data_IF_781163257029
#
_entry.id   IF_781163257029
#
_cell.length_a   1.000
_cell.length_b   1.000
_cell.length_c   1.000
_cell.angle_alpha   90.00
_cell.angle_beta   90.00
_cell.angle_gamma   90.00
#
_symmetry.space_group_name_H-M   'P 1'
#
loop_
_entity.id
_entity.type
_entity.pdbx_description
1 polymer ?
#
# COMPACT_ATOMS: atom_id res chain seq x y z
N UNK A 1 5.98 -22.78 -29.49
CA UNK A 1 7.06 -23.49 -28.53
C UNK A 1 6.86 -23.70 -27.50
N UNK A 2 6.16 -24.50 -26.74
CA UNK A 2 5.92 -24.67 -24.94
C UNK A 2 7.14 -25.00 -24.51
N UNK A 3 7.82 -24.03 -23.76
CA UNK A 3 9.43 -24.06 -23.37
C UNK A 3 8.49 -24.77 -21.86
N UNK A 4 9.23 -25.90 -21.83
CA UNK A 4 8.86 -27.01 -20.95
C UNK A 4 9.99 -26.70 -19.94
N UNK A 5 8.87 -26.05 -18.18
CA UNK A 5 9.33 -25.51 -17.43
C UNK A 5 10.07 -27.03 -16.86
N UNK A 6 11.10 -27.03 -16.81
CA UNK A 6 11.79 -27.93 -15.95
C UNK A 6 11.80 -27.91 -14.45
N UNK A 7 10.48 -28.63 -13.99
CA UNK A 7 10.06 -28.70 -12.51
C UNK A 7 12.02 -29.02 -11.97
N UNK A 8 12.26 -27.64 -11.14
CA UNK A 8 13.11 -27.57 -10.17
C UNK A 8 12.98 -29.04 -8.94
N UNK A 9 13.91 -30.04 -8.73
CA UNK A 9 13.85 -31.13 -8.16
C UNK A 9 14.14 -30.27 -6.39
N UNK A 10 13.45 -29.45 -5.70
CA UNK A 10 13.63 -29.02 -4.43
C UNK A 10 12.72 -29.98 -3.50
N UNK A 11 14.24 -30.37 -2.95
CA UNK A 11 13.52 -31.11 -1.72
C UNK A 11 12.30 -30.37 -0.63
N UNK A 12 11.18 -31.08 -0.02
CA UNK A 12 10.34 -29.62 0.66
C UNK A 12 10.96 -29.41 1.66
N UNK A 13 11.90 -28.61 1.74
CA UNK A 13 12.79 -27.54 2.49
C UNK A 13 12.05 -26.93 3.91
N UNK A 14 11.33 -27.64 4.81
CA UNK A 14 10.43 -27.11 5.08
C UNK A 14 8.83 -26.75 5.03
N UNK A 15 8.69 -27.27 3.70
CA UNK A 15 7.16 -26.57 3.24
C UNK A 15 6.18 -27.83 2.93
N UNK A 16 5.07 -27.96 2.99
CA UNK A 16 4.27 -28.66 3.09
C UNK A 16 3.54 -29.23 1.96
N UNK A 17 3.95 -28.50 0.57
CA UNK A 17 3.44 -28.16 -0.12
C UNK A 17 4.27 -28.25 -1.58
N UNK A 18 4.71 -28.51 -2.42
CA UNK A 18 5.54 -28.49 -3.71
C UNK A 18 4.93 -26.69 -3.99
N UNK A 19 5.76 -25.88 -4.73
CA UNK A 19 5.39 -24.65 -5.02
C UNK A 19 4.83 -25.52 -6.78
N UNK A 20 3.47 -24.98 -6.99
CA UNK A 20 2.88 -25.70 -8.55
C UNK A 20 3.82 -24.57 -9.31
N UNK A 21 3.60 -23.75 -9.48
CA UNK A 21 4.01 -22.53 -10.44
C UNK A 21 4.70 -21.10 -10.18
N UNK A 22 5.59 -20.12 -10.97
CA UNK A 22 5.87 -19.28 -10.63
C UNK A 22 5.06 -18.32 -10.30
N UNK A 23 5.21 -17.86 -9.12
CA UNK A 23 4.22 -16.06 -9.14
C UNK A 23 4.26 -15.12 -10.24
N UNK A 24 3.55 -14.70 -10.99
CA UNK A 24 3.10 -13.55 -11.74
C UNK A 24 4.13 -14.75 -13.36
N UNK A 25 3.34 -15.74 -14.02
CA UNK A 25 4.45 -16.52 -14.84
C UNK A 25 4.57 -15.39 -16.13
N UNK A 26 3.37 -14.48 -16.39
CA UNK A 26 4.13 -13.97 -17.72
C UNK A 26 4.78 -12.69 -17.76
N UNK A 27 5.28 -12.50 -15.94
CA UNK A 27 6.51 -11.19 -15.79
C UNK A 27 7.51 -12.33 -15.34
N UNK A 28 7.46 -12.94 -14.69
CA UNK A 28 8.43 -14.21 -13.48
C UNK A 28 10.00 -14.15 -15.13
N UNK A 29 10.67 -13.42 -14.25
CA UNK A 29 12.14 -13.02 -14.71
C UNK A 29 12.20 -12.51 -16.23
N UNK A 30 11.46 -11.25 -16.13
CA UNK A 30 11.15 -11.04 -18.01
C UNK A 30 12.63 -9.92 -17.83
N UNK A 31 12.72 -9.25 -16.84
CA UNK A 31 13.99 -8.22 -16.66
C UNK A 31 15.15 -8.39 -16.70
N UNK A 32 15.82 -8.57 -17.49
CA UNK A 32 17.41 -8.66 -17.47
C UNK A 32 18.13 -7.75 -16.67
N UNK A 33 18.41 -8.35 -15.65
CA UNK A 33 20.04 -7.83 -14.61
C UNK A 33 21.15 -8.07 -15.64
N UNK A 34 22.22 -6.93 -15.54
CA UNK A 34 23.53 -7.13 -16.19
C UNK A 34 24.60 -7.53 -15.19
N UNK A 35 25.30 -8.51 -15.34
CA UNK A 35 26.22 -9.15 -14.71
C UNK A 35 27.08 -8.55 -14.17
N UNK A 36 27.65 -7.25 -15.12
CA UNK A 36 29.45 -6.88 -14.87
C UNK A 36 29.31 -5.67 -14.63
N UNK A 37 27.58 -4.55 -14.41
CA UNK A 37 27.45 -3.69 -14.76
C UNK A 37 28.12 -3.09 -13.36
N UNK A 38 28.63 -1.35 -13.49
CA UNK A 38 28.69 -1.18 -11.90
C UNK A 38 27.67 -0.62 -10.93
N UNK A 39 27.60 -0.48 -9.74
CA UNK A 39 26.56 -0.79 -8.73
C UNK A 39 25.50 0.31 -9.24
N UNK A 40 25.65 1.45 -9.55
CA UNK A 40 24.26 2.43 -10.37
C UNK A 40 23.58 2.08 -11.18
N UNK A 41 24.56 1.10 -12.51
CA UNK A 41 23.53 0.66 -13.21
C UNK A 41 23.08 -1.18 -13.18
N UNK A 42 23.65 -1.41 -12.17
CA UNK A 42 22.81 -2.39 -11.62
C UNK A 42 21.63 -2.01 -10.87
N UNK A 43 21.20 -1.21 -9.74
CA UNK A 43 20.32 -0.63 -8.88
C UNK A 43 19.33 -0.40 -10.35
N UNK A 44 19.53 0.86 -11.20
CA UNK A 44 18.81 1.06 -11.76
C UNK A 44 17.93 -0.15 -12.66
N UNK A 45 18.17 -1.69 -12.78
CA UNK A 45 18.20 -2.55 -13.54
C UNK A 45 17.04 -3.35 -12.33
N UNK A 46 17.26 -2.97 -11.07
CA UNK A 46 16.51 -3.63 -10.12
C UNK A 46 15.58 -2.30 -9.02
N UNK A 47 15.81 -0.96 -9.70
CA UNK A 47 14.55 -0.26 -9.81
C UNK A 47 12.69 -0.18 -10.20
N UNK A 48 12.11 -0.19 -9.66
CA UNK A 48 11.12 -0.39 -9.77
C UNK A 48 9.67 -1.48 -9.19
N UNK A 49 10.41 -2.73 -9.02
CA UNK A 49 9.35 -3.35 -7.59
C UNK A 49 8.64 -2.06 -6.81
N UNK A 50 9.99 -1.48 -5.62
CA UNK A 50 9.52 -0.31 -4.90
C UNK A 50 8.48 0.67 -4.58
N UNK A 51 8.89 0.86 -6.03
CA UNK A 51 7.70 2.04 -6.64
C UNK A 51 6.32 2.05 -6.65
N UNK A 52 6.12 0.54 -7.27
CA UNK A 52 4.91 -0.41 -6.97
C UNK A 52 4.18 -0.53 -6.16
N UNK A 53 5.11 -0.64 -4.84
CA UNK A 53 4.85 -0.87 -3.59
C UNK A 53 4.02 0.54 -3.07
N UNK A 54 5.55 1.97 -2.80
CA UNK A 54 5.27 2.63 -2.44
C UNK A 54 3.93 3.40 -2.78
N UNK A 55 3.57 3.32 -3.91
CA UNK A 55 1.76 4.11 -4.61
C UNK A 55 1.04 3.86 -3.11
N UNK A 56 0.75 2.35 -2.56
CA UNK A 56 -0.15 1.82 -2.50
C UNK A 56 -0.09 3.09 -1.01
N UNK A 57 0.70 3.33 -0.92
CA UNK A 57 1.21 3.97 0.53
C UNK A 57 1.05 5.30 0.40
N UNK A 58 0.25 6.23 -0.57
CA UNK A 58 -0.14 6.87 -1.12
C UNK A 58 -1.22 7.32 -1.54
N UNK A 59 -2.47 6.07 -1.24
CA UNK A 59 -3.62 6.27 -2.12
C UNK A 59 -5.08 6.99 -1.07
N UNK A 60 -5.68 7.38 -1.47
CA UNK A 60 -6.66 8.29 -1.16
C UNK A 60 -7.05 7.96 0.43
N UNK A 61 -7.11 6.69 1.25
CA UNK A 61 -7.16 6.54 2.60
C UNK A 61 -6.24 6.84 3.15
N UNK A 62 -4.96 6.80 3.07
CA UNK A 62 -4.22 7.82 3.84
C UNK A 62 -4.06 8.94 4.05
N UNK A 63 -4.84 9.79 3.32
CA UNK A 63 -5.12 11.06 2.77
C UNK A 63 -6.21 11.87 4.28
N UNK A 64 -7.41 10.58 4.33
CA UNK A 64 -8.09 11.50 5.28
C UNK A 64 -7.78 11.00 6.28
N UNK A 65 -6.65 10.11 7.01
CA UNK A 65 -6.22 10.08 8.55
C UNK A 65 -4.99 11.31 8.43
N UNK A 66 -4.17 11.40 8.14
CA UNK A 66 -3.31 12.61 7.63
C UNK A 66 -3.61 13.77 7.70
N UNK A 67 -4.86 14.69 7.44
CA UNK A 67 -5.87 15.44 6.83
C UNK A 67 -6.51 15.70 8.29
N UNK A 68 -6.67 15.00 8.88
CA UNK A 68 -7.76 14.81 10.49
C UNK A 68 -6.64 14.70 11.25
N UNK A 69 -5.65 13.94 11.26
CA UNK A 69 -4.70 14.55 12.25
C UNK A 69 -3.68 15.73 12.18
N UNK A 70 -3.24 16.42 11.11
CA UNK A 70 -2.97 17.18 11.20
C UNK A 70 -3.55 18.64 11.06
N UNK A 71 -5.27 18.59 10.89
CA UNK A 71 -6.14 19.74 11.29
C UNK A 71 -6.76 19.70 13.08
N UNK A 72 -6.52 18.61 13.42
CA UNK A 72 -6.84 17.90 15.08
C UNK A 72 -5.70 18.49 15.90
N UNK A 73 -4.87 17.61 15.10
CA UNK A 73 -3.58 17.62 16.39
C UNK A 73 -2.64 18.31 15.86
N UNK A 74 -2.06 19.26 14.96
CA UNK A 74 -0.52 19.82 14.56
C UNK A 74 0.10 18.81 13.88
N UNK A 75 1.04 18.70 14.32
CA UNK A 75 2.62 18.30 14.19
C UNK A 75 2.82 16.97 14.74
N UNK A 76 2.07 16.87 15.88
CA UNK A 76 2.27 15.70 16.62
C UNK A 76 2.17 14.44 16.30
N UNK A 77 1.45 14.04 15.44
CA UNK A 77 0.95 12.59 14.51
C UNK A 77 1.95 12.47 13.82
N UNK A 78 3.06 13.46 13.27
CA UNK A 78 4.27 13.09 12.21
C UNK A 78 5.27 11.89 12.86
N UNK A 79 5.55 12.14 14.17
CA UNK A 79 6.05 10.90 14.63
C UNK A 79 5.74 9.43 14.55
N UNK A 80 3.95 9.83 14.44
CA UNK A 80 3.05 8.20 13.86
C UNK A 80 3.42 7.40 12.89
N UNK A 81 3.03 8.84 11.31
CA UNK A 81 3.88 8.14 10.21
C UNK A 81 5.14 8.10 10.37
N UNK A 82 6.34 8.15 10.51
CA UNK A 82 7.45 8.31 10.40
C UNK A 82 7.54 6.88 11.47
N UNK A 83 7.07 6.40 12.60
CA UNK A 83 7.20 4.78 12.88
C UNK A 83 6.59 4.03 11.89
N UNK A 84 5.32 4.32 11.16
CA UNK A 84 4.58 3.82 10.60
C UNK A 84 5.18 3.67 9.48
N UNK A 85 5.87 4.48 8.71
CA UNK A 85 6.76 3.82 7.81
C UNK A 85 8.06 3.53 7.88
N UNK A 86 8.43 3.14 9.15
CA UNK A 86 9.67 2.43 9.23
C UNK A 86 8.92 0.71 9.81
N UNK A 87 8.26 0.80 9.93
CA UNK A 87 7.36 -0.84 10.24
C UNK A 87 6.87 -1.27 9.04
N UNK A 88 6.74 -0.21 7.88
CA UNK A 88 6.45 -0.41 6.63
C UNK A 88 8.14 -0.95 5.67
N UNK A 89 8.90 -0.14 5.65
CA UNK A 89 10.07 -0.62 5.26
C UNK A 89 10.69 -1.74 5.38
N UNK A 90 10.41 -1.88 7.19
CA UNK A 90 11.23 -3.60 8.07
C UNK A 90 10.56 -4.25 7.03
N UNK A 91 8.97 -4.57 6.98
CA UNK A 91 8.07 -5.59 6.89
C UNK A 91 7.77 -5.86 5.43
N UNK A 92 8.07 -4.82 4.28
CA UNK A 92 8.78 -5.05 2.70
C UNK A 92 9.82 -5.37 2.51
N UNK A 93 10.86 -5.03 3.69
CA UNK A 93 12.58 -5.90 3.29
C UNK A 93 12.18 -7.09 3.59
N UNK A 94 11.16 -7.58 4.53
CA UNK A 94 11.30 -9.34 4.87
C UNK A 94 10.15 -9.79 3.21
N UNK A 95 9.19 -8.98 3.10
CA UNK A 95 8.45 -9.32 1.76
C UNK A 95 9.48 -9.43 0.70
N UNK A 96 10.06 -8.86 0.42
CA UNK A 96 11.11 -9.07 -1.00
C UNK A 96 12.01 -10.20 -0.60
N UNK A 97 12.37 -10.34 0.61
CA UNK A 97 13.53 -11.38 0.81
C UNK A 97 12.97 -12.77 0.39
N UNK A 98 11.16 -12.62 1.64
CA UNK A 98 11.00 -13.98 0.89
C UNK A 98 11.03 -14.29 -0.37
N UNK A 99 10.50 -13.32 -1.29
CA UNK A 99 10.56 -13.30 -2.78
C UNK A 99 11.48 -14.24 -3.08
N UNK A 100 12.58 -13.42 -3.14
CA UNK A 100 14.10 -13.54 -3.58
C UNK A 100 14.52 -14.57 -3.40
N UNK A 101 14.42 -15.32 -1.63
CA UNK A 101 15.32 -16.77 -1.37
C UNK A 101 14.14 -17.89 -1.82
N UNK A 102 13.31 -17.60 -1.65
CA UNK A 102 12.26 -18.85 -1.76
C UNK A 102 11.66 -19.45 -2.96
N UNK A 103 11.38 -18.16 -3.89
CA UNK A 103 10.62 -18.42 -5.00
C UNK A 103 9.33 -18.41 -5.20
N UNK A 104 8.72 -17.54 -4.06
CA UNK A 104 7.46 -18.26 -3.70
C UNK A 104 6.96 -17.02 -3.34
N UNK A 105 5.62 -16.36 -3.72
CA UNK A 105 5.06 -15.29 -3.16
C UNK A 105 4.60 -15.46 -1.99
N UNK A 106 4.21 -14.59 -1.30
CA UNK A 106 3.93 -14.73 0.94
C UNK A 106 2.56 -15.74 0.41
N UNK A 107 1.34 -16.11 -0.48
CA UNK A 107 0.06 -16.45 -0.86
C UNK A 107 0.31 -18.06 -0.71
N UNK A 108 1.23 -17.82 -2.32
CA UNK A 108 2.11 -19.34 -2.26
C UNK A 108 2.50 -20.01 -0.86
N UNK A 109 3.28 -19.36 -0.33
CA UNK A 109 4.27 -19.50 0.90
C UNK A 109 3.39 -19.90 2.14
N UNK A 110 1.99 -19.37 2.27
CA UNK A 110 0.90 -19.59 2.94
C UNK A 110 0.34 -20.66 2.72
N UNK A 111 -0.19 -21.12 1.45
CA UNK A 111 -0.98 -21.92 1.01
C UNK A 111 -0.30 -23.40 1.03
N UNK A 112 1.34 -23.36 0.92
CA UNK A 112 2.30 -24.43 1.10
C UNK A 112 2.47 -25.02 2.31
N UNK A 113 2.35 -24.00 3.63
CA UNK A 113 2.67 -24.14 4.72
C UNK A 113 1.81 -24.78 5.86
N UNK A 114 0.24 -23.95 5.54
CA UNK A 114 -1.31 -24.20 6.50
C UNK A 114 -2.18 -25.15 5.81
N UNK A 115 -3.22 -25.66 6.39
CA UNK A 115 -3.92 -26.31 5.73
C UNK A 115 -4.72 -25.51 4.80
N UNK A 116 -5.29 -26.46 4.24
CA UNK A 116 -6.45 -25.92 3.38
C UNK A 116 -7.78 -24.96 4.02
N UNK A 117 -8.34 -25.38 4.89
CA UNK A 117 -9.04 -24.56 5.51
C UNK A 117 -8.22 -22.72 6.00
N UNK A 118 -7.19 -22.98 6.45
CA UNK A 118 -6.51 -21.59 7.26
C UNK A 118 -6.31 -21.09 5.99
N UNK A 119 -5.62 -21.74 4.86
CA UNK A 119 -5.60 -20.88 3.72
C UNK A 119 -6.83 -20.35 2.90
N UNK A 120 -8.04 -21.02 3.14
CA UNK A 120 -8.98 -20.38 2.63
C UNK A 120 -9.56 -19.48 3.35
N UNK A 121 -9.05 -19.33 4.81
CA UNK A 121 -9.32 -18.49 5.41
C UNK A 121 -9.20 -16.87 5.03
N UNK A 122 -7.32 -17.14 4.97
CA UNK A 122 -6.21 -16.40 4.83
C UNK A 122 -7.08 -15.41 3.15
N UNK A 123 -7.00 -16.41 2.33
CA UNK A 123 -7.79 -16.08 0.94
C UNK A 123 -8.56 -15.04 1.15
N UNK A 124 -9.40 -15.25 2.15
CA UNK A 124 -10.87 -14.48 2.01
C UNK A 124 -10.45 -13.22 2.43
N UNK A 125 -9.62 -13.49 3.68
CA UNK A 125 -9.57 -12.08 4.56
C UNK A 125 -9.01 -10.93 3.60
N UNK A 126 -7.92 -11.76 2.84
CA UNK A 126 -7.05 -10.75 1.58
C UNK A 126 -7.94 -9.90 1.03
N UNK A 127 -8.91 -10.91 0.36
CA UNK A 127 -9.68 -10.77 -0.80
C UNK A 127 -10.74 -9.59 -0.61
N UNK A 128 -11.29 -9.56 0.94
CA UNK A 128 -12.04 -8.22 1.62
C UNK A 128 -11.36 -7.42 1.35
N UNK A 129 -9.88 -7.16 2.13
CA UNK A 129 -8.60 -6.04 2.41
C UNK A 129 -8.74 -5.49 0.64
N UNK A 130 -8.53 -5.72 -0.36
CA UNK A 130 -8.35 -6.06 -1.52
C UNK A 130 -9.73 -5.21 -1.89
N UNK A 131 -10.97 -5.16 -1.93
CA UNK A 131 -12.13 -5.13 -2.37
C UNK A 131 -12.67 -3.58 -1.22
N UNK A 132 -11.91 -3.94 0.20
CA UNK A 132 -11.68 -2.72 0.74
C UNK A 132 -10.67 -1.53 0.20
N UNK A 133 -9.88 -2.05 -0.15
CA UNK A 133 -9.14 -0.95 -0.60
C UNK A 133 -9.05 -0.03 -2.23
N UNK A 134 -9.85 -0.98 -3.06
CA UNK A 134 -10.76 -0.98 -4.23
C UNK A 134 -11.68 0.26 -3.99
N UNK A 135 -12.47 -0.19 -3.01
CA UNK A 135 -13.62 1.17 -2.37
C UNK A 135 -13.03 2.58 -1.75
N UNK A 136 -11.80 2.25 -1.50
CA UNK A 136 -11.20 3.85 -0.92
C UNK A 136 -10.74 4.46 -2.36
N UNK A 137 -10.14 3.96 -3.34
CA UNK A 137 -9.90 4.24 -4.43
C UNK A 137 -11.20 5.06 -5.71
N UNK A 138 -12.54 4.26 -5.42
CA UNK A 138 -13.20 4.63 -5.96
C UNK A 138 -14.23 5.79 -5.57
N UNK A 139 -14.27 6.06 -3.96
CA UNK A 139 -14.27 7.17 -3.96
C UNK A 139 -13.45 8.00 -3.80
N UNK A 140 -12.18 7.90 -3.82
CA UNK A 140 -11.06 9.29 -3.79
C UNK A 140 -10.92 9.72 -5.12
N UNK A 141 -11.36 8.51 -6.22
CA UNK A 141 -11.26 9.56 -7.40
C UNK A 141 -12.77 10.14 -7.85
N UNK A 142 -14.00 9.62 -7.65
CA UNK A 142 -15.21 10.21 -7.65
C UNK A 142 -15.36 11.52 -6.81
N UNK A 143 -14.20 11.53 -5.58
CA UNK A 143 -14.35 13.09 -4.98
C UNK A 143 -13.58 13.70 -5.65
N UNK A 144 -12.53 12.91 -6.26
CA UNK A 144 -11.42 14.26 -7.12
C UNK A 144 -12.22 14.64 -8.59
N UNK A 145 -13.04 13.57 -8.49
CA UNK A 145 -13.96 14.06 -10.26
C UNK A 145 -15.14 15.09 -9.93
N UNK A 146 -15.41 14.68 -8.82
CA UNK A 146 -16.58 15.72 -8.22
C UNK A 146 -16.29 17.24 -7.98
N UNK A 147 -14.79 17.64 -7.53
CA UNK A 147 -14.11 18.84 -6.98
C UNK A 147 -13.82 19.32 -8.47
N UNK A 148 -12.54 18.46 -9.17
CA UNK A 148 -12.39 19.09 -10.34
C UNK A 148 -13.78 19.52 -11.74
N UNK A 149 -14.76 18.91 -11.62
CA UNK A 149 -15.59 19.08 -12.38
C UNK A 149 -16.95 19.28 -12.07
N UNK A 150 -17.08 19.49 -10.91
CA UNK A 150 -18.76 19.35 -10.80
C UNK A 150 -19.76 18.25 -10.42
N UNK A 151 -19.12 17.40 -11.18
CA UNK A 151 -19.63 15.83 -11.12
C UNK A 151 -20.26 15.14 -9.99
N UNK A 152 -21.76 14.99 -9.84
CA UNK A 152 -22.05 14.31 -9.09
C UNK A 152 -21.55 12.99 -8.08
N UNK A 153 -21.06 12.61 -6.99
CA UNK A 153 -20.79 11.54 -6.60
C UNK A 153 -21.13 10.17 -7.24
N UNK A 154 -22.36 10.12 -7.41
CA UNK A 154 -22.61 8.59 -7.85
C UNK A 154 -22.13 8.40 -8.97
N UNK A 155 -22.13 9.80 -9.88
CA UNK A 155 -21.82 9.57 -11.47
C UNK A 155 -20.28 9.49 -11.67
N UNK A 156 -19.46 10.36 -10.71
CA UNK A 156 -18.16 10.07 -10.69
C UNK A 156 -17.63 8.28 -10.36
N UNK A 157 -18.87 7.78 -9.13
CA UNK A 157 -18.46 6.45 -8.97
C UNK A 157 -18.44 5.57 -10.05
N UNK A 158 -19.36 6.12 -11.11
CA UNK A 158 -19.59 4.83 -11.97
C UNK A 158 -18.58 5.11 -13.24
N UNK A 159 -18.39 6.53 -13.00
CA UNK A 159 -16.92 6.68 -14.02
C UNK A 159 -15.91 6.15 -13.83
N UNK A 160 -15.63 5.69 -12.59
CA UNK A 160 -14.60 5.38 -12.05
C UNK A 160 -14.04 3.86 -12.52
N UNK A 161 -15.47 2.70 -13.05
CA UNK A 161 -15.48 1.59 -14.01
C UNK A 161 -14.35 1.91 -15.46
N UNK A 162 -14.83 3.17 -15.91
CA UNK A 162 -13.22 3.51 -16.88
C UNK A 162 -12.61 2.67 -17.05
N UNK A 163 -12.11 2.44 -15.69
CA UNK A 163 -10.31 2.28 -15.71
C UNK A 163 -9.96 0.73 -15.71
N UNK A 164 -11.26 0.06 -15.99
CA UNK A 164 -11.04 -1.55 -16.38
C UNK A 164 -10.35 -0.84 -17.85
N UNK A 165 -10.30 -0.19 -19.33
CA UNK A 165 -10.49 0.30 -20.21
C UNK A 165 -8.63 0.04 -20.00
N UNK A 166 -8.31 1.20 -18.57
CA UNK A 166 -7.20 2.12 -19.03
C UNK A 166 -6.13 0.19 -18.06
N UNK A 167 -6.64 -0.63 -17.91
CA UNK A 167 -6.11 -2.11 -17.22
C UNK A 167 -5.70 -2.40 -18.44
N UNK A 168 -6.93 -2.61 -19.60
CA UNK A 168 -6.80 -3.69 -20.09
C UNK A 168 -5.80 -3.08 -21.62
N UNK A 169 -5.76 -1.76 -21.72
CA UNK A 169 -4.52 -0.87 -22.08
C UNK A 169 -3.13 -0.96 -21.89
N UNK A 170 -3.24 -0.97 -20.80
CA UNK A 170 -1.36 -1.36 -20.24
C UNK A 170 -0.93 -2.36 -20.35
N UNK A 171 -1.96 -3.69 -20.01
CA UNK A 171 -1.46 -5.10 -20.00
C UNK A 171 -0.88 -5.45 -21.41
N UNK A 172 -1.30 -4.95 -22.63
CA UNK A 172 -0.67 -4.94 -23.88
C UNK A 172 0.67 -4.34 -24.59
N UNK A 173 1.26 -3.27 -23.72
CA UNK A 173 2.01 -2.40 -23.35
C UNK A 173 3.61 -3.26 -22.79
N UNK A 174 3.21 -3.71 -21.98
CA UNK A 174 4.30 -4.73 -20.68
C UNK A 174 4.77 -3.82 -19.45
N UNK A 175 5.57 -4.75 -18.86
CA UNK A 175 5.52 -4.30 -17.23
C UNK A 175 6.53 -3.08 -17.28
N UNK A 176 6.96 -2.44 -18.03
CA UNK A 176 8.21 -1.40 -18.19
C UNK A 176 7.77 -0.22 -18.18
N UNK A 177 6.23 -0.44 -19.42
CA UNK A 177 5.33 0.84 -19.33
C UNK A 177 4.09 0.98 -18.08
N UNK A 178 4.09 -0.16 -17.26
CA UNK A 178 3.74 0.25 -16.14
C UNK A 178 4.22 0.65 -15.01
N UNK A 179 5.54 0.16 -15.01
CA UNK A 179 6.39 0.90 -14.03
C UNK A 179 6.71 2.36 -13.96
N UNK A 180 6.89 2.86 -15.54
CA UNK A 180 7.25 4.29 -15.75
C UNK A 180 6.10 5.22 -15.61
N UNK A 181 4.52 4.51 -15.70
CA UNK A 181 3.79 5.41 -15.56
C UNK A 181 3.17 5.52 -14.08
N UNK A 182 3.43 4.35 -13.08
CA UNK A 182 3.39 4.70 -11.72
C UNK A 182 4.57 5.47 -11.62
N UNK A 183 5.44 5.43 -12.09
CA UNK A 183 6.75 6.61 -11.20
C UNK A 183 6.10 7.97 -11.67
N UNK A 184 5.99 8.24 -12.87
CA UNK A 184 5.28 9.17 -13.42
C UNK A 184 4.12 9.91 -12.13
N UNK A 185 3.13 9.17 -12.24
CA UNK A 185 1.94 9.36 -11.42
C UNK A 185 2.63 9.92 -9.78
N UNK A 186 3.68 8.69 -9.86
CA UNK A 186 4.08 9.21 -8.08
C UNK A 186 4.88 10.68 -8.11
N UNK A 187 5.20 10.90 -9.22
CA UNK A 187 5.96 12.08 -9.25
C UNK A 187 5.62 13.61 -9.39
N UNK A 188 4.06 13.80 -9.93
CA UNK A 188 2.85 14.01 -9.82
C UNK A 188 2.58 14.50 -8.86
N UNK A 189 1.79 13.30 -8.24
CA UNK A 189 1.17 13.38 -7.24
C UNK A 189 2.78 14.13 -5.85
N UNK A 190 4.21 14.01 -5.58
CA UNK A 190 4.41 15.02 -5.00
C UNK A 190 4.83 16.05 -5.47
N UNK A 191 5.00 16.26 -6.56
CA UNK A 191 5.17 18.16 -7.31
C UNK A 191 4.06 18.69 -6.28
N UNK A 192 2.60 18.49 -6.81
CA UNK A 192 1.35 18.67 -6.22
C UNK A 192 1.83 19.55 -4.76
N UNK A 193 2.28 18.56 -3.72
CA UNK A 193 2.34 18.31 -2.81
C UNK A 193 3.68 19.47 -2.48
N UNK A 194 4.52 19.34 -3.13
CA UNK A 194 5.78 20.11 -2.85
C UNK A 194 5.43 21.46 -3.01
N UNK A 195 4.47 21.82 -4.20
CA UNK A 195 4.09 23.45 -4.23
C UNK A 195 3.21 23.83 -3.22
N UNK A 196 2.55 22.91 -2.37
CA UNK A 196 1.35 22.58 -2.01
C UNK A 196 1.95 23.45 -0.59
N UNK A 197 3.33 22.97 -0.09
CA UNK A 197 4.16 23.22 1.06
C UNK A 197 4.83 24.70 0.84
N UNK A 198 5.36 25.01 -0.31
CA UNK A 198 5.90 26.47 -0.55
C UNK A 198 4.42 27.60 -0.76
N UNK A 199 3.46 27.20 -0.68
CA UNK A 199 2.37 27.91 -0.51
C UNK A 199 1.55 28.21 0.81
N UNK A 200 2.17 26.92 2.01
CA UNK A 200 1.40 26.92 3.15
C UNK A 200 2.53 27.27 4.50
N UNK A 201 3.57 28.19 3.67
CA UNK A 201 4.96 27.84 4.31
C UNK A 201 4.84 27.87 6.04
N UNK A 202 5.23 26.29 6.39
CA UNK A 202 4.98 25.38 7.53
C UNK A 202 6.07 25.72 8.01
N UNK A 203 5.80 25.81 9.46
CA UNK A 203 7.20 26.28 10.60
C UNK A 203 7.66 24.68 10.86
N UNK A 204 8.95 24.98 9.99
CA UNK A 204 10.05 23.55 9.80
C UNK A 204 10.21 23.09 10.62
N UNK A 205 10.89 23.94 12.29
CA UNK A 205 10.82 24.05 13.80
C UNK A 205 10.45 23.28 14.10
N UNK A 206 8.95 23.84 14.06
CA UNK A 206 7.89 23.00 14.74
C UNK A 206 7.63 21.16 14.12
N UNK A 207 7.16 21.47 12.89
CA UNK A 207 7.76 20.13 12.20
C UNK A 207 8.66 19.33 12.95
N UNK A 208 9.84 19.69 12.66
CA UNK A 208 10.83 18.85 13.57
C UNK A 208 10.65 18.44 14.69
N UNK A 209 10.22 19.00 15.44
CA UNK A 209 9.64 18.35 16.82
C UNK A 209 8.48 17.91 16.72
N UNK A 210 7.36 17.97 15.67
CA UNK A 210 6.24 16.68 15.37
C UNK A 210 6.80 15.29 14.96
N UNK A 211 8.53 15.18 14.63
CA UNK A 211 8.86 13.91 14.75
C UNK A 211 9.20 13.05 15.75
N UNK A 212 8.98 14.00 16.60
CA UNK A 212 9.50 13.14 18.16
C UNK A 212 8.04 12.71 19.14
N UNK A 213 8.01 11.59 18.96
CA UNK A 213 6.74 11.40 20.15
C UNK A 213 6.84 11.45 21.48
N UNK A 214 5.27 11.80 21.48
CA UNK A 214 5.02 12.12 22.82
C UNK A 214 3.77 11.35 23.22
N UNK A 215 3.81 11.28 25.12
CA UNK A 215 3.06 10.53 25.46
C UNK A 215 1.71 10.36 25.23
N UNK A 216 1.37 11.51 24.75
CA UNK A 216 -0.23 12.15 24.21
C UNK A 216 -0.96 11.28 22.94
N UNK A 217 -0.06 10.80 22.41
CA UNK A 217 -0.47 9.99 21.47
C UNK A 217 -1.24 8.56 21.84
N UNK A 218 -0.61 7.69 23.13
CA UNK A 218 -1.29 6.77 23.70
C UNK A 218 -2.38 6.80 24.95
N UNK A 219 -2.21 8.08 25.55
CA UNK A 219 -3.31 9.02 26.83
C UNK A 219 -4.40 9.57 26.10
N UNK A 220 -4.16 9.65 24.75
CA UNK A 220 -5.52 10.72 24.26
C UNK A 220 -5.96 9.54 23.69
N UNK A 221 -7.51 9.11 23.62
CA UNK A 221 -8.46 8.57 22.86
C UNK A 221 -8.85 8.91 21.47
N UNK A 222 -8.69 9.94 21.20
CA UNK A 222 -8.92 10.19 20.38
C UNK A 222 -7.93 10.55 18.90
N UNK A 223 -6.35 10.96 19.58
CA UNK A 223 -4.96 11.16 18.78
C UNK A 223 -4.72 9.73 18.71
N UNK A 224 -4.81 8.51 19.99
CA UNK A 224 -4.86 7.54 19.56
C UNK A 224 -5.86 6.95 18.57
N UNK A 225 -7.27 6.93 17.86
CA UNK A 225 -7.66 6.68 17.00
C UNK A 225 -7.27 7.27 16.11
N UNK A 226 -6.87 7.96 15.61
CA UNK A 226 -6.08 8.58 14.18
C UNK A 226 -4.90 7.90 14.17
N UNK A 227 -4.27 8.04 14.87
CA UNK A 227 -2.87 7.14 15.30
C UNK A 227 -2.96 5.90 14.40
N UNK A 228 -3.77 5.31 15.43
CA UNK A 228 -4.05 3.69 14.89
C UNK A 228 -4.81 3.59 13.12
N UNK A 229 -5.53 4.56 12.52
CA UNK A 229 -5.98 4.40 11.65
C UNK A 229 -4.52 4.74 10.22
N UNK A 230 -3.54 6.09 10.91
CA UNK A 230 -2.54 6.22 10.06
C UNK A 230 -1.81 4.87 10.01
N UNK A 231 -1.67 3.87 11.15
CA UNK A 231 -0.87 3.00 11.00
C UNK A 231 -1.33 1.75 9.96
N UNK A 232 -2.68 1.53 10.33
CA UNK A 232 -3.53 0.87 9.31
C UNK A 232 -4.16 1.03 7.86
N UNK A 233 -3.49 2.41 7.69
CA UNK A 233 -3.44 3.03 6.04
C UNK A 233 -2.13 2.91 5.86
N UNK A 234 -1.20 3.37 6.39
CA UNK A 234 -0.18 2.77 5.68
C UNK A 234 0.76 1.68 5.54
N UNK A 235 0.83 0.84 6.51
CA UNK A 235 0.91 -1.06 6.77
C UNK A 235 -0.22 -1.53 5.45
N UNK A 236 -0.24 -1.70 4.67
CA UNK A 236 -1.18 -2.04 3.61
C UNK A 236 -1.18 -3.89 2.84
N UNK A 237 -1.41 -4.69 3.70
CA UNK A 237 -1.57 -6.17 4.00
C UNK A 237 -1.09 -6.34 1.51
N UNK A 238 -2.10 -6.30 1.13
CA UNK A 238 -1.59 -6.52 -0.07
C UNK A 238 -0.51 -6.50 -0.03
N UNK A 239 0.14 -4.90 -0.62
CA UNK A 239 1.66 -4.92 -0.19
C UNK A 239 2.66 -6.18 -0.27
N UNK A 240 2.04 -6.70 0.63
CA UNK A 240 3.01 -7.60 1.05
C UNK A 240 3.82 -8.84 0.06
N UNK A 241 1.73 -8.89 0.13
CA UNK A 241 1.85 -9.97 -1.22
C UNK A 241 2.78 -9.43 -2.51
N UNK A 242 2.01 -8.49 -2.64
CA UNK A 242 2.62 -7.72 -4.03
C UNK A 242 4.06 -7.26 -4.24
N UNK A 243 4.50 -7.61 -3.13
CA UNK A 243 6.04 -7.21 -3.45
C UNK A 243 7.31 -8.29 -3.14
N UNK A 244 6.12 -9.53 -2.42
CA UNK A 244 6.80 -10.84 -2.57
C UNK A 244 6.95 -11.25 -3.61
N UNK A 245 5.99 -11.16 -4.91
CA UNK A 245 5.81 -11.67 -6.59
C UNK A 245 6.93 -10.69 -7.40
N UNK A 246 6.85 -9.40 -7.15
CA UNK A 246 6.86 -8.58 -7.95
C UNK A 246 8.50 -8.60 -7.96
N UNK A 247 9.28 -8.74 -7.16
CA UNK A 247 11.07 -8.88 -7.09
C UNK A 247 11.44 -10.13 -7.78
N UNK A 248 10.25 -11.07 -8.23
CA UNK A 248 10.76 -12.13 -9.01
C UNK A 248 10.85 -11.54 -10.66
N UNK A 249 9.98 -10.29 -10.95
CA UNK A 249 10.38 -10.52 -12.32
C UNK A 249 11.80 -9.89 -12.77
N UNK A 250 12.52 -9.68 -11.80
CA UNK A 250 14.13 -9.62 -11.94
C UNK A 250 14.41 -10.85 -12.40
N UNK A 251 15.27 -11.26 -13.24
CA UNK A 251 16.31 -12.58 -13.53
C UNK A 251 17.42 -12.54 -12.46
N UNK A 252 17.43 -13.12 -11.51
CA UNK A 252 18.20 -13.45 -10.11
C UNK A 252 19.30 -14.34 -11.11
N UNK A 253 20.14 -14.18 -10.21
CA UNK A 253 21.21 -15.67 -10.27
C UNK A 253 21.17 -16.36 -9.10
N UNK A 254 20.42 -17.88 -9.49
CA UNK A 254 20.10 -19.04 -8.11
C UNK A 254 21.45 -18.79 -7.70
N UNK A 255 22.63 -18.39 -7.46
CA UNK A 255 23.42 -18.62 -6.16
C UNK A 255 23.45 -17.70 -5.11
N UNK A 256 23.90 -18.32 -4.15
CA UNK A 256 23.82 -17.39 -2.44
C UNK A 256 24.23 -15.72 -2.62
N UNK A 257 24.95 -15.85 -3.27
CA UNK A 257 26.07 -14.49 -3.52
C UNK A 257 24.44 -13.37 -4.20
N UNK A 258 24.11 -14.06 -6.07
CA UNK A 258 22.99 -13.59 -6.38
C UNK A 258 22.16 -12.89 -6.15
N UNK A 259 21.72 -14.40 -4.95
CA UNK A 259 20.32 -13.59 -4.33
C UNK A 259 20.59 -12.79 -3.09
N UNK A 260 21.75 -12.69 -2.17
CA UNK A 260 21.99 -11.65 -1.45
C UNK A 260 22.08 -10.58 -2.18
N UNK A 261 22.83 -10.24 -3.33
CA UNK A 261 22.73 -9.14 -4.19
C UNK A 261 21.71 -8.34 -4.35
N UNK A 262 20.45 -9.47 -4.94
CA UNK A 262 19.16 -9.15 -5.15
C UNK A 262 18.38 -8.53 -3.83
N UNK A 263 18.81 -9.30 -2.84
CA UNK A 263 18.04 -8.67 -1.44
C UNK A 263 18.47 -7.00 -1.40
N UNK A 264 19.47 -7.03 -1.59
CA UNK A 264 20.61 -5.72 -1.14
C UNK A 264 20.00 -4.59 -2.29
N UNK A 265 19.97 -4.80 -3.37
CA UNK A 265 18.85 -3.83 -4.05
C UNK A 265 17.11 -3.92 -4.47
N UNK A 266 16.93 -4.55 -3.90
CA UNK A 266 15.89 -4.37 -3.22
C UNK A 266 14.78 -3.94 -2.11
N UNK A 267 15.43 -3.97 -0.85
CA UNK A 267 15.20 -3.43 0.14
C UNK A 267 16.01 -1.89 -0.27
N UNK A 268 17.36 -1.60 -1.16
CA UNK A 268 17.12 -0.46 -1.69
C UNK A 268 16.02 0.73 -2.22
N UNK A 269 15.92 0.01 -3.06
CA UNK A 269 14.68 0.30 -4.18
C UNK A 269 13.34 0.45 -3.59
N UNK A 270 12.88 -0.19 -2.42
CA UNK A 270 12.18 -0.12 -1.62
C UNK A 270 12.16 0.87 -0.09
N UNK A 271 12.85 0.63 0.01
CA UNK A 271 13.46 1.79 1.11
C UNK A 271 13.12 3.01 0.51
N UNK A 272 13.54 3.43 -0.74
CA UNK A 272 14.02 4.48 -1.39
C UNK A 272 12.51 5.34 -1.57
N UNK A 273 11.62 4.30 -2.07
CA UNK A 273 10.30 4.61 -2.84
C UNK A 273 9.58 4.69 -1.33
N UNK A 274 9.60 4.00 -0.40
CA UNK A 274 8.51 4.34 0.87
C UNK A 274 9.17 5.69 1.75
N UNK A 275 10.20 6.14 1.12
CA UNK A 275 10.80 7.45 2.16
C UNK A 275 10.17 8.46 1.37
N UNK A 276 9.89 8.14 0.02
CA UNK A 276 8.75 9.18 -0.54
C UNK A 276 7.92 9.41 -0.15
N UNK A 277 7.14 7.86 0.10
CA UNK A 277 5.47 7.88 0.57
C UNK A 277 5.56 8.55 1.62
N UNK A 278 6.61 8.27 2.39
CA UNK A 278 6.35 9.12 3.80
C UNK A 278 6.79 10.25 3.29
N UNK A 279 7.17 11.33 2.59
CA UNK A 279 7.76 12.89 2.67
C UNK A 279 6.18 12.90 2.05
N UNK A 280 5.50 12.49 0.86
CA UNK A 280 3.63 12.90 0.89
C UNK A 280 2.92 12.99 1.88
N UNK A 281 2.86 11.52 3.13
CA UNK A 281 2.01 11.49 4.02
C UNK A 281 2.41 12.80 4.67
N UNK A 282 3.60 13.24 5.54
CA UNK A 282 3.75 14.00 6.51
C UNK A 282 3.28 15.52 5.64
N UNK A 283 3.57 15.35 4.25
CA UNK A 283 3.52 16.64 3.44
C UNK A 283 2.10 16.93 3.74
N UNK A 284 1.18 15.73 3.61
CA UNK A 284 -0.17 16.05 3.72
C UNK A 284 -0.59 16.46 5.17
N UNK A 285 0.12 15.88 6.16
CA UNK A 285 -0.23 16.00 7.39
C UNK A 285 0.35 17.86 7.96
N UNK A 286 1.29 17.88 7.31
CA UNK A 286 1.93 19.38 7.56
C UNK A 286 1.21 20.41 7.11
N UNK A 287 0.73 20.13 5.41
CA UNK A 287 -0.17 21.09 4.78
C UNK A 287 -1.66 21.30 5.71
N UNK A 288 -2.11 20.27 6.09
CA UNK A 288 -3.12 20.58 6.89
C UNK A 288 -3.22 20.99 8.35
N UNK A 289 -2.15 20.88 9.21
CA UNK A 289 -1.78 21.68 10.27
C UNK A 289 -1.39 23.41 10.49
N UNK A 290 -0.96 23.10 9.26
CA UNK A 290 -0.56 24.51 8.31
C UNK A 290 -1.89 25.35 8.70
N UNK A 291 -2.12 24.94 7.37
CA UNK A 291 -3.65 25.75 6.94
C UNK A 291 -4.49 25.59 7.88
N UNK A 292 -5.00 24.77 8.70
CA UNK A 292 -6.32 24.34 9.17
C UNK A 292 -6.68 24.39 10.58
N UNK A 293 -4.87 23.80 11.53
CA UNK A 293 -4.89 23.98 12.72
C UNK A 293 -5.33 25.04 13.29
N UNK A 294 -4.31 25.80 12.65
CA UNK A 294 -4.04 27.47 12.98
C UNK A 294 -5.02 28.24 13.05
N UNK A 295 -6.38 27.83 12.27
CA UNK A 295 -7.47 28.87 12.28
C UNK A 295 -8.43 28.01 12.87
N UNK A 296 -7.80 26.94 13.53
CA UNK A 296 -9.08 26.19 14.63
C UNK A 296 -9.75 25.58 13.82
N UNK A 297 -9.88 25.17 12.49
CA UNK A 297 -10.79 24.63 11.65
C UNK A 297 -10.49 22.91 11.22
N UNK A 298 -11.27 21.98 11.93
CA UNK A 298 -11.20 20.71 11.70
C UNK A 298 -11.53 20.21 10.40
N UNK A 299 -11.10 19.31 9.59
CA UNK A 299 -11.20 18.67 8.56
C UNK A 299 -11.91 17.30 8.25
N UNK A 300 -12.71 16.93 8.43
CA UNK A 300 -13.36 15.60 8.58
C UNK A 300 -13.57 15.11 7.39
N UNK A 301 -13.69 15.54 6.27
CA UNK A 301 -13.80 14.93 5.04
C UNK A 301 -12.76 15.77 4.05
N UNK A 302 -12.57 14.71 2.87
CA UNK A 302 -11.51 15.45 1.74
C UNK A 302 -11.88 16.12 0.98
N UNK A 303 -13.41 16.68 0.89
CA UNK A 303 -14.19 17.76 0.36
C UNK A 303 -13.47 18.96 0.82
N UNK A 304 -13.65 18.89 2.59
CA UNK A 304 -12.73 20.00 3.31
C UNK A 304 -12.07 20.61 3.04
N UNK A 305 -11.10 19.93 2.61
CA UNK A 305 -9.55 20.36 2.41
C UNK A 305 -9.71 21.18 1.00
N UNK A 306 -10.14 20.24 0.07
CA UNK A 306 -9.92 21.11 -0.95
C UNK A 306 -10.73 22.41 -0.81
N UNK A 307 -12.00 22.93 -0.33
CA UNK A 307 -12.70 23.84 -0.57
C UNK A 307 -12.01 25.12 0.46
N UNK A 308 -11.24 24.83 1.51
CA UNK A 308 -10.59 25.24 2.43
C UNK A 308 -9.22 25.85 2.24
N UNK A 309 -8.65 24.95 1.48
CA UNK A 309 -6.92 25.11 1.36
C UNK A 309 -7.12 26.35 0.07
N UNK A 310 -8.01 26.79 -0.79
CA UNK A 310 -7.78 27.77 -2.19
C UNK A 310 -7.80 29.67 -1.25
N UNK A 311 -8.86 29.78 -0.02
CA UNK A 311 -8.75 30.14 0.63
C UNK A 311 -7.63 30.98 1.90
N UNK A 312 -7.41 29.60 2.39
CA UNK A 312 -6.45 29.73 3.50
C UNK A 312 -5.03 30.10 2.80
N UNK A 313 -4.88 28.92 1.43
CA UNK A 313 -3.49 29.58 0.75
C UNK A 313 -3.21 30.90 -0.13
N UNK A 314 -5.06 31.26 -0.04
CA UNK A 314 -4.64 33.02 -0.83
C UNK A 314 -5.00 32.73 -2.50
N UNK A 315 -4.36 30.50 -3.02
CA UNK A 315 -4.51 30.48 -4.32
C UNK A 315 -4.93 29.60 -5.16
N UNK A 316 -6.24 29.79 -6.16
CA UNK A 316 -7.16 28.97 -5.87
C UNK A 316 -6.50 27.53 -7.14
N UNK A 317 -4.93 27.64 -7.07
CA UNK A 317 -4.30 26.73 -7.97
C UNK A 317 -3.62 25.98 -6.63
N UNK A 318 -4.10 25.97 -5.62
CA UNK A 318 -3.75 24.95 -4.60
C UNK A 318 -5.04 24.29 -4.69
N UNK A 319 -6.38 24.35 -4.24
CA UNK A 319 -7.48 23.42 -4.24
C UNK A 319 -6.82 22.31 -5.71
N UNK A 320 -6.96 22.98 -6.87
CA UNK A 320 -7.03 22.49 -8.12
C UNK A 320 -5.67 21.26 -8.17
N UNK A 321 -4.41 21.72 -7.85
CA UNK A 321 -3.11 20.86 -7.07
C UNK A 321 -3.74 19.39 -6.38
N UNK A 322 -4.43 20.19 -5.31
CA UNK A 322 -4.72 18.73 -4.35
C UNK A 322 -5.68 17.65 -5.03
N UNK A 323 -6.59 18.10 -6.19
CA UNK A 323 -7.57 17.45 -6.52
C UNK A 323 -7.00 16.47 -7.93
N UNK A 324 -5.87 16.97 -8.52
CA UNK A 324 -5.59 16.50 -9.43
C UNK A 324 -4.81 15.59 -8.75
N UNK A 325 -3.75 15.71 -7.66
CA UNK A 325 -2.86 14.85 -6.98
C UNK A 325 -3.89 13.72 -6.55
N UNK A 326 -4.71 13.77 -5.89
CA UNK A 326 -6.16 12.62 -5.34
C UNK A 326 -6.62 12.15 -6.35
N UNK A 327 -6.78 12.76 -7.75
CA UNK A 327 -7.10 11.69 -9.06
C UNK A 327 -6.67 11.09 -9.59
N UNK A 328 -4.66 11.45 -9.47
CA UNK A 328 -3.75 10.59 -9.78
C UNK A 328 -3.42 9.74 -8.64
N UNK A 329 -3.76 9.63 -7.39
CA UNK A 329 -3.00 8.61 -6.61
C UNK A 329 -4.57 7.52 -6.61
N UNK A 330 -5.71 7.91 -6.53
CA UNK A 330 -6.78 6.97 -7.24
C UNK A 330 -6.70 5.88 -8.40
N UNK A 331 -5.95 6.50 -9.41
CA UNK A 331 -5.75 6.05 -10.38
C UNK A 331 -4.21 5.30 -10.16
N UNK A 332 -3.58 5.16 -9.59
CA UNK A 332 -2.20 4.44 -9.38
C UNK A 332 -2.61 2.97 -8.83
N UNK A 333 -3.36 3.43 -7.64
CA UNK A 333 -3.66 2.04 -6.79
C UNK A 333 -4.48 1.06 -7.24
N UNK A 334 -4.96 1.53 -8.29
CA UNK A 334 -5.83 0.92 -9.19
C UNK A 334 -5.16 -0.55 -9.67
N UNK A 335 -3.67 -0.28 -10.61
CA UNK A 335 -3.14 -0.97 -11.17
C UNK A 335 -2.25 -2.00 -9.80
N UNK A 336 -2.04 -1.52 -9.00
CA UNK A 336 -1.85 -2.48 -7.90
C UNK A 336 -2.50 -3.36 -6.95
N UNK A 337 -3.53 -2.88 -6.61
CA UNK A 337 -4.72 -3.66 -6.02
C UNK A 337 -5.35 -4.63 -7.29
N UNK A 338 -5.13 -4.86 -8.48
CA UNK A 338 -5.61 -5.66 -9.65
C UNK A 338 -4.34 -6.37 -9.51
N UNK A 339 -3.03 -6.46 -9.53
CA UNK A 339 -1.59 -7.48 -9.37
C UNK A 339 -1.51 -8.00 -8.16
N UNK A 340 -1.69 -7.64 -7.30
CA UNK A 340 -1.78 -7.59 -5.58
C UNK A 340 -2.85 -9.10 -5.52
N UNK A 341 -3.94 -8.41 -6.05
CA UNK A 341 -5.41 -9.59 -5.88
C UNK A 341 -5.25 -10.76 -6.86
N UNK A 342 -4.17 -10.72 -8.43
CA UNK A 342 -4.06 -11.73 -9.29
C UNK A 342 -2.93 -13.13 -8.60
N UNK A 343 -2.07 -12.46 -7.60
CA UNK A 343 -1.35 -12.72 -7.00
C UNK A 343 -1.66 -13.69 -5.83
N UNK A 344 -2.63 -12.90 -5.00
CA UNK A 344 -3.45 -13.65 -3.95
C UNK A 344 -4.41 -14.95 -4.39
N UNK A 345 -5.45 -15.02 -5.82
CA UNK A 345 -5.84 -15.54 -6.13
C UNK A 345 -5.05 -16.69 -6.50
N UNK A 346 -4.27 -16.73 -7.47
CA UNK A 346 -3.09 -17.27 -7.85
C UNK A 346 -2.55 -18.35 -7.22
N UNK A 347 -1.92 -17.90 -5.71
CA UNK A 347 -1.37 -18.00 -4.60
C UNK A 347 -1.84 -18.65 -3.64
N UNK A 348 -3.07 -18.66 -3.31
CA UNK A 348 -3.83 -19.37 -2.51
C UNK A 348 -4.73 -20.40 -3.12
N UNK A 349 -5.58 -20.34 -4.33
CA UNK A 349 -6.64 -20.63 -4.75
C UNK A 349 -6.57 -21.93 -6.51
N UNK A 350 -5.28 -21.36 -6.58
CA UNK A 350 -4.50 -21.51 -8.12
C UNK A 350 -5.70 -21.55 -9.34
N UNK A 351 -6.02 -20.36 -9.16
CA UNK A 351 -7.29 -20.09 -10.04
C UNK A 351 -6.56 -18.53 -10.70
N UNK A 352 -6.55 -18.58 -12.07
CA UNK A 352 -6.33 -17.87 -13.25
C UNK A 352 -7.39 -17.37 -13.35
N UNK A 353 -7.93 -16.21 -13.66
CA UNK A 353 -8.48 -15.38 -14.20
C UNK A 353 -7.83 -14.20 -14.69
N UNK A 354 -7.95 -13.99 -16.47
CA UNK A 354 -7.93 -12.45 -16.70
C UNK A 354 -7.71 -11.42 -15.90
N UNK A 355 -6.81 -10.46 -16.24
CA UNK A 355 -6.93 -9.74 -14.83
C UNK A 355 -8.20 -8.33 -15.22
N UNK A 356 -8.12 -8.12 -16.71
CA UNK A 356 -9.25 -7.38 -17.13
C UNK A 356 -10.75 -8.06 -16.45
N UNK A 357 -10.80 -9.21 -16.29
CA UNK A 357 -12.07 -9.58 -15.38
C UNK A 357 -12.41 -9.78 -14.54
N UNK A 358 -11.03 -10.04 -13.62
CA UNK A 358 -10.45 -9.77 -12.19
C UNK A 358 -11.12 -8.50 -11.81
N UNK A 359 -10.50 -7.26 -12.64
CA UNK A 359 -10.76 -5.95 -12.34
C UNK A 359 -11.82 -5.69 -12.38
N UNK A 360 -13.02 -6.00 -13.37
CA UNK A 360 -14.47 -5.93 -13.19
C UNK A 360 -15.41 -6.64 -12.07
N UNK A 361 -14.82 -7.72 -11.68
CA UNK A 361 -15.53 -8.20 -10.25
C UNK A 361 -15.08 -7.34 -9.31
N UNK A 362 -13.55 -7.29 -9.18
CA UNK A 362 -13.57 -6.62 -7.22
C UNK A 362 -14.13 -5.13 -7.58
N UNK A 363 -13.87 -4.53 -8.84
CA UNK A 363 -14.29 -2.87 -8.95
C UNK A 363 -16.31 -3.33 -9.11
N UNK A 364 -17.01 -3.85 -9.36
CA UNK A 364 -17.88 -4.22 -8.96
C UNK A 364 -18.42 -4.09 -7.91
N UNK A 365 -17.83 -5.72 -6.96
CA UNK A 365 -17.68 -5.45 -5.44
C UNK A 365 -17.27 -4.30 -4.48
N UNK A 366 -16.73 -2.98 -5.18
CA UNK A 366 -16.40 -1.81 -4.72
C UNK A 366 -17.82 -0.58 -5.18
N UNK A 367 -17.66 -0.77 -6.26
CA UNK A 367 -19.12 0.72 -6.55
C UNK A 367 -20.24 -0.32 -6.05
N UNK A 368 -20.85 -1.25 -6.05
CA UNK A 368 -22.03 -1.23 -5.73
C UNK A 368 -22.85 -1.05 -4.27
N UNK A 369 -21.82 -1.02 -3.47
CA UNK A 369 -22.29 -0.57 -2.20
C UNK A 369 -21.51 0.95 -2.07
N UNK A 370 -21.06 1.46 -2.88
CA UNK A 370 -20.69 2.77 -2.89
C UNK A 370 -21.57 3.43 -3.57
N UNK A 371 -22.34 2.70 -4.36
CA UNK A 371 -23.55 3.84 -4.78
C UNK A 371 -24.50 3.64 -3.80
N UNK A 372 -25.12 2.51 -3.65
CA UNK A 372 -25.63 2.16 -2.31
C UNK A 372 -26.03 3.38 -1.41
N UNK A 373 -24.85 3.00 -1.02
CA UNK A 373 -24.68 4.23 0.44
C UNK A 373 -24.16 6.19 -0.19
N UNK A 374 -23.82 5.91 -0.87
CA UNK A 374 -23.78 7.46 -1.48
C UNK A 374 -25.43 7.94 -1.68
N UNK A 375 -25.94 7.25 -2.56
CA UNK A 375 -27.33 7.32 -2.80
C UNK A 375 -28.14 7.66 -1.84
N UNK A 376 -27.95 7.09 -0.59
CA UNK A 376 -29.06 7.14 0.74
C UNK A 376 -28.26 8.19 1.35
N UNK A 377 -27.36 8.59 2.00
CA UNK A 377 -26.27 9.35 3.02
C UNK A 377 -25.39 10.30 2.50
N UNK A 378 -25.67 10.48 1.21
CA UNK A 378 -24.66 11.56 0.37
C UNK A 378 -23.51 11.47 0.21
N UNK A 379 -23.12 12.67 0.70
CA UNK A 379 -21.19 12.64 0.98
C UNK A 379 -20.77 12.17 2.32
N UNK A 380 -21.32 12.51 3.42
CA UNK A 380 -21.23 11.54 4.50
C UNK A 380 -20.98 10.26 4.21
N UNK A 381 -22.10 9.65 3.42
CA UNK A 381 -21.56 7.99 2.77
C UNK A 381 -20.22 7.58 2.33
N UNK A 382 -19.46 8.40 1.39
CA UNK A 382 -18.64 7.85 1.13
C UNK A 382 -17.53 8.31 2.73
N UNK A 383 -17.47 9.25 3.30
CA UNK A 383 -16.53 9.11 4.44
C UNK A 383 -16.65 7.96 5.23
N UNK A 384 -18.07 7.75 5.77
CA UNK A 384 -17.98 6.39 5.81
C UNK A 384 -17.87 5.12 5.81
N UNK A 385 -17.64 5.20 4.45
CA UNK A 385 -17.26 3.82 3.57
C UNK A 385 -15.84 3.59 3.80
N UNK A 386 -15.16 5.20 3.48
CA UNK A 386 -13.48 4.90 3.39
C UNK A 386 -12.98 4.37 4.72
N UNK A 387 -13.43 5.45 6.13
CA UNK A 387 -13.21 4.89 7.54
C UNK A 387 -12.97 3.37 7.46
N UNK A 388 -14.53 2.52 6.97
CA UNK A 388 -15.05 1.30 7.25
C UNK A 388 -13.55 0.07 6.40
N UNK A 389 -13.01 1.05 5.12
CA UNK A 389 -12.14 -0.06 4.07
C UNK A 389 -11.21 0.14 5.13
N UNK A 390 -10.46 1.28 5.71
CA UNK A 390 -9.33 1.31 6.77
C UNK A 390 -9.42 -0.07 7.41
N UNK A 391 -10.35 0.21 8.05
CA UNK A 391 -10.10 -0.77 9.16
C UNK A 391 -10.44 -2.57 8.83
N UNK A 392 -11.04 -2.42 7.76
CA UNK A 392 -10.99 -4.25 7.15
C UNK A 392 -9.63 -4.15 6.68
N UNK A 393 -8.91 -3.19 6.64
CA UNK A 393 -7.18 -3.25 5.74
C UNK A 393 -6.46 -3.73 7.24
N UNK A 394 -6.55 -2.97 8.00
CA UNK A 394 -6.06 -2.99 9.53
C UNK A 394 -6.08 -3.97 10.04
N UNK A 395 -7.41 -4.63 10.08
CA UNK A 395 -7.88 -6.31 10.75
C UNK A 395 -7.21 -7.30 9.69
N UNK A 396 -7.38 -7.04 8.75
CA UNK A 396 -6.09 -8.02 7.85
C UNK A 396 -4.45 -8.30 8.37
N UNK A 397 -4.33 -7.17 8.18
CA UNK A 397 -2.88 -7.02 8.29
C UNK A 397 -2.02 -7.90 9.19
N UNK A 398 -2.94 -8.01 10.59
CA UNK A 398 -2.01 -9.18 11.48
C UNK A 398 -1.92 -10.46 10.98
N UNK A 399 -2.75 -11.15 9.17
CA UNK A 399 -2.97 -12.24 9.17
C UNK A 399 -1.88 -12.17 7.85
N UNK A 400 -1.18 -11.35 7.45
CA UNK A 400 -0.36 -10.99 6.47
C UNK A 400 1.23 -11.16 7.02
N UNK A 401 1.24 -10.10 8.27
CA UNK A 401 2.33 -10.30 8.86
C UNK A 401 3.02 -11.23 9.50
N UNK A 402 1.66 -11.88 10.39
CA UNK A 402 2.47 -12.86 11.58
C UNK A 402 3.12 -14.47 10.38
N UNK A 403 2.79 -14.69 9.16
CA UNK A 403 3.22 -15.70 8.77
C UNK A 403 4.30 -14.99 8.12
N UNK A 404 4.31 -13.96 7.46
CA UNK A 404 5.57 -13.16 6.82
C UNK A 404 7.04 -13.66 7.56
N UNK A 405 6.59 -12.98 9.04
CA UNK A 405 7.76 -12.99 10.03
C UNK A 405 8.19 -14.74 10.55
N UNK A 406 7.20 -15.28 9.81
CA UNK A 406 7.03 -16.42 10.67
C UNK A 406 8.16 -17.24 9.62
N UNK A 407 7.45 -17.06 8.34
CA UNK A 407 8.68 -17.68 6.94
C UNK A 407 10.17 -17.62 7.09
N UNK A 408 10.27 -15.98 7.16
CA UNK A 408 11.00 -15.44 6.75
C UNK A 408 12.36 -15.73 8.22
N UNK A 409 11.89 -16.10 9.39
CA UNK A 409 12.81 -16.83 10.38
C UNK A 409 13.25 -17.96 10.50
N UNK A 410 12.51 -18.63 9.65
CA UNK A 410 12.88 -20.33 9.78
C UNK A 410 13.74 -20.41 8.65
N UNK A 411 15.08 -21.29 9.56
CA UNK A 411 15.85 -21.81 8.84
C UNK A 411 15.97 -22.95 7.40
N UNK A 412 14.67 -23.61 8.40
CA UNK A 412 14.19 -24.83 6.74
C UNK A 412 14.29 -24.16 5.48
N UNK A 413 12.80 -23.27 5.91
CA UNK A 413 12.76 -22.38 4.42
C UNK A 413 14.01 -21.60 3.98
N UNK A 414 14.52 -20.84 4.56
CA UNK A 414 14.93 -19.16 4.29
C UNK A 414 16.62 -20.34 3.79
N UNK A 415 17.17 -21.18 4.44
CA UNK A 415 18.52 -22.24 4.34
C UNK A 415 19.81 -20.91 5.07
N UNK A 416 20.31 -20.54 3.99
CA UNK A 416 21.71 -19.43 4.49
C UNK A 416 21.15 -18.10 4.48
N UNK A 417 20.07 -17.86 3.85
CA UNK A 417 19.75 -16.57 3.97
C UNK A 417 18.72 -15.90 4.83
N UNK A 418 17.90 -16.78 5.88
CA UNK A 418 17.75 -16.60 7.27
C UNK A 418 17.52 -14.83 7.72
N UNK A 419 16.36 -14.38 7.88
CA UNK A 419 16.55 -13.04 8.54
C UNK A 419 17.58 -13.32 9.61
N UNK A 420 18.31 -12.01 9.89
CA UNK A 420 19.09 -11.73 10.56
C UNK A 420 18.68 -11.60 12.12
N UNK A 421 19.51 -12.06 13.37
CA UNK A 421 18.54 -11.86 14.57
C UNK A 421 17.55 -10.58 15.39
N UNK A 422 18.68 -9.56 15.24
CA UNK A 422 17.71 -8.49 15.00
C UNK A 422 16.38 -8.20 14.60
N UNK A 423 16.65 -8.06 13.43
CA UNK A 423 15.45 -8.15 11.79
C UNK A 423 13.99 -8.66 12.59
N UNK A 424 14.35 -10.09 13.23
CA UNK A 424 13.78 -10.81 13.71
C UNK A 424 12.55 -10.56 15.18
N UNK A 425 14.10 -10.40 16.01
CA UNK A 425 13.01 -10.24 17.00
C UNK A 425 12.51 -8.70 16.72
N UNK A 426 13.02 -7.20 16.15
CA UNK A 426 12.29 -6.31 15.59
C UNK A 426 11.11 -6.41 15.14
N UNK A 427 10.80 -7.57 14.10
CA UNK A 427 9.64 -7.87 13.13
C UNK A 427 8.52 -8.77 14.26
N UNK A 428 8.91 -9.30 14.92
CA UNK A 428 7.78 -9.74 15.76
C UNK A 428 7.71 -8.79 17.03
N UNK A 429 8.16 -7.55 17.45
CA UNK A 429 7.93 -6.44 18.01
C UNK A 429 6.62 -5.96 17.33
N UNK A 430 7.34 -5.45 15.94
CA UNK A 430 6.13 -4.63 15.11
C UNK A 430 4.73 -5.53 14.94
N UNK A 431 4.98 -6.72 14.68
CA UNK A 431 3.96 -7.89 14.73
C UNK A 431 2.81 -7.70 16.19
N UNK A 432 3.37 -8.15 17.07
CA UNK A 432 2.86 -8.12 18.17
C UNK A 432 2.22 -6.58 18.45
N UNK A 433 2.51 -5.06 18.45
CA UNK A 433 2.24 -4.35 18.33
C UNK A 433 1.05 -3.74 17.65
N UNK A 434 1.15 -4.53 15.97
CA UNK A 434 0.57 -4.36 15.20
C UNK A 434 -1.16 -5.10 15.87
N UNK A 435 -0.73 -5.91 15.87
CA UNK A 435 -2.32 -7.35 16.55
C UNK A 435 -2.83 -6.79 18.20
N UNK A 436 -1.87 -6.44 18.96
CA UNK A 436 -2.42 -5.50 19.59
C UNK A 436 -3.40 -4.55 19.59
N UNK A 437 -3.08 -3.59 18.86
CA UNK A 437 -3.12 -2.09 18.44
C UNK A 437 -4.85 -2.75 17.53
N UNK A 438 -5.04 -3.54 16.71
CA UNK A 438 -5.99 -4.43 15.79
C UNK A 438 -6.94 -4.78 17.16
N UNK A 439 -6.46 -5.65 18.01
CA UNK A 439 -7.29 -5.88 19.05
C UNK A 439 -8.42 -4.76 19.50
N UNK A 440 -7.27 -4.19 20.37
CA UNK A 440 -8.17 -2.93 21.15
C UNK A 440 -8.97 -1.98 19.98
N UNK A 441 -8.54 -1.78 18.21
CA UNK A 441 -9.72 -1.42 17.60
C UNK A 441 -11.21 -2.30 17.58
N UNK A 442 -10.88 -3.60 17.48
CA UNK A 442 -12.14 -4.35 17.51
C UNK A 442 -12.48 -4.25 18.89
N UNK A 443 -12.27 -4.19 19.96
CA UNK A 443 -12.96 -4.11 20.95
C UNK A 443 -13.81 -3.05 20.98
N UNK A 444 -12.84 -1.33 20.86
CA UNK A 444 -13.22 -0.37 20.81
C UNK A 444 -14.57 -0.26 19.89
N UNK A 445 -14.79 -0.93 19.00
CA UNK A 445 -15.29 -0.87 17.80
C UNK A 445 -16.73 -1.11 18.39
N UNK A 446 -16.85 -2.33 19.26
CA UNK A 446 -18.16 -3.66 19.25
C UNK A 446 -18.31 -3.20 21.01
N UNK A 447 -17.61 -2.72 21.42
CA UNK A 447 -17.67 -2.65 22.71
C UNK A 447 -17.49 -1.33 23.73
N UNK A 448 -17.04 -0.64 22.82
CA UNK A 448 -16.68 0.88 23.23
C UNK A 448 -18.18 1.94 22.62
N UNK A 449 -18.42 2.40 24.03
CA UNK A 449 -19.73 3.31 24.27
C UNK A 449 -19.48 4.77 23.11
#
# INVERSE_FOLDING_TARGET
MEIAYKKPEHELNGWKGQSSMPSLPEVHQSMRVPKKAGFFRKLLAFVGPGYLVAVGYMDPGNWATDLAGGSQFGYTLLSVILISNLMAILLQALSGRLGIVTGRDLAQACRDHYSKPVSFGLWLLCELAIAACDLAEVIGAAIALNLLFGLPLIYGVILTAIDVLLVLLLQKKGFRYIEAMVISLIALITVCFVMELIFSRPDFAAVAVGFIPTKEIVTNPAMLYIALGILGATVMPHNLYLHSSIVQTRKIEPTIEGKREAIKFATIDSTVALMLALFVNAAILILSAAAFHSAGKEVAEIQDAYHLLGPMLGTGAASILFAVALLASGQNSTLTGTLAGQIVMEGFLNIRLTPWLRRLITRMIAIVPAVIVIGIKGESGATDLLVLSQVILSLQLSFAVIPLVTFTSDRKKMGELVTPKWMIVLSWVVAIVIAGLNAYLLYSTFFGN
#
